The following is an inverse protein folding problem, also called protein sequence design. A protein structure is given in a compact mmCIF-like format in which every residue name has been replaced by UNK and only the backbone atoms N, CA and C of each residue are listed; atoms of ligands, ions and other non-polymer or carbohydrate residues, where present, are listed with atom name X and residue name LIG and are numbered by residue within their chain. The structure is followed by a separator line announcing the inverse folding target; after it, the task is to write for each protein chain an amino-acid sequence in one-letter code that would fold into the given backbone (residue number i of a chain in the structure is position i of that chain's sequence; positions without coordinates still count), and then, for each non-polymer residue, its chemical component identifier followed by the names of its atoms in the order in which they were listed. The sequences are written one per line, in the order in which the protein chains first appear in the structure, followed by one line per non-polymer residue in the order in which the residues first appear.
data_IF_079528333455
#
_entry.id   IF_079528333455
#
_cell.length_a   1.000
_cell.length_b   1.000
_cell.length_c   1.000
_cell.angle_alpha   90.00
_cell.angle_beta   90.00
_cell.angle_gamma   90.00
#
_symmetry.space_group_name_H-M   'P 1'
#
loop_
_entity.id
_entity.type
_entity.pdbx_description
1 polymer ?
#
# COMPACT_ATOMS: atom_id res chain seq x y z
N UNK A 1 -2.77 25.85 -1.29
CA UNK A 1 -3.18 24.85 -0.31
C UNK A 1 -4.68 25.00 0.30
N UNK A 2 -5.38 23.53 -0.05
CA UNK A 2 -6.85 23.35 1.05
C UNK A 2 -6.29 22.30 2.36
N UNK A 3 -7.33 22.60 3.14
CA UNK A 3 -7.19 21.78 4.08
C UNK A 3 -9.01 21.36 3.83
N UNK A 4 -8.78 19.67 4.08
CA UNK A 4 -10.41 19.00 4.14
C UNK A 4 -10.29 18.46 5.65
N UNK A 5 -11.30 18.13 6.52
CA UNK A 5 -11.31 17.50 7.45
C UNK A 5 -12.69 17.41 7.68
N UNK A 6 -13.03 15.72 6.88
CA UNK A 6 -14.57 15.58 7.28
C UNK A 6 -14.91 13.83 7.50
N UNK A 7 -15.99 13.52 7.97
CA UNK A 7 -16.10 12.03 8.47
C UNK A 7 -16.96 11.21 7.23
N UNK A 8 -16.30 10.33 6.69
CA UNK A 8 -16.93 9.04 6.06
C UNK A 8 -17.14 7.85 6.42
N UNK A 9 -18.43 7.79 6.09
CA UNK A 9 -18.92 6.66 7.06
C UNK A 9 -18.83 5.12 6.29
N UNK A 10 -18.15 4.12 6.09
CA UNK A 10 -17.69 3.21 5.56
C UNK A 10 -17.73 1.69 6.20
N UNK A 11 -19.05 0.90 5.58
CA UNK A 11 -18.77 -0.75 6.21
C UNK A 11 -19.60 -0.32 8.03
N UNK A 12 -20.39 0.90 8.23
CA UNK A 12 -20.94 1.06 9.73
C UNK A 12 -19.80 1.70 10.47
N UNK A 13 -18.89 2.13 10.11
CA UNK A 13 -17.55 2.66 10.76
C UNK A 13 -17.32 4.10 10.36
N UNK A 14 -17.23 5.24 11.39
CA UNK A 14 -16.84 6.21 11.26
C UNK A 14 -15.19 6.35 11.07
N UNK A 15 -14.83 7.39 9.39
CA UNK A 15 -13.12 7.06 9.19
C UNK A 15 -13.07 8.87 9.44
N UNK A 16 -12.81 9.15 10.42
CA UNK A 16 -12.26 11.07 10.35
C UNK A 16 -10.83 11.28 9.12
N UNK A 17 -11.22 11.90 8.30
CA UNK A 17 -10.35 12.59 7.35
C UNK A 17 -10.09 13.59 7.66
N UNK A 18 -8.62 13.90 7.38
CA UNK A 18 -7.27 15.32 7.65
C UNK A 18 -6.94 15.42 6.64
N UNK A 19 -6.89 15.69 5.48
CA UNK A 19 -6.06 16.17 4.23
C UNK A 19 -5.47 17.72 4.35
N UNK A 20 -4.36 17.80 4.85
CA UNK A 20 -3.58 19.32 4.86
C UNK A 20 -2.42 19.64 4.00
N UNK A 21 -2.34 18.71 2.97
CA UNK A 21 -1.56 18.52 1.67
C UNK A 21 -2.08 18.63 0.52
N UNK A 22 -2.80 19.17 0.52
CA UNK A 22 -4.53 19.37 -0.78
C UNK A 22 -3.40 20.43 -1.51
N UNK A 23 -3.28 20.52 -2.80
CA UNK A 23 -2.67 21.34 -3.75
C UNK A 23 -3.86 21.14 -5.17
N UNK A 24 -4.82 22.33 -5.13
CA UNK A 24 -6.05 22.14 -6.31
C UNK A 24 -6.62 20.89 -6.03
N UNK A 25 -6.33 19.85 -7.29
CA UNK A 25 -6.67 18.68 -7.43
C UNK A 25 -5.65 17.60 -6.91
N UNK A 26 -4.75 17.79 -6.47
CA UNK A 26 -3.52 16.94 -5.75
C UNK A 26 -2.85 16.89 -4.50
N UNK A 27 -3.20 15.77 -4.10
CA UNK A 27 -2.49 15.58 -2.55
C UNK A 27 -1.01 15.45 -2.87
N UNK A 28 0.03 15.94 -2.08
CA UNK A 28 1.37 16.03 -2.06
C UNK A 28 1.91 15.44 -1.02
N UNK A 29 2.63 14.55 -1.19
CA UNK A 29 3.62 13.63 0.34
C UNK A 29 5.07 13.62 -0.50
N UNK A 30 5.73 13.62 0.54
CA UNK A 30 7.21 13.96 0.37
C UNK A 30 8.04 13.40 1.29
N UNK A 31 9.35 12.51 1.01
CA UNK A 31 9.84 12.33 1.67
C UNK A 31 11.81 12.32 1.35
N UNK A 32 12.38 12.70 2.25
CA UNK A 32 13.41 12.43 2.64
C UNK A 32 14.13 10.96 2.45
N UNK A 33 13.93 10.09 1.43
CA UNK A 33 14.48 8.59 1.25
C UNK A 33 14.06 7.92 0.44
N UNK A 34 13.94 6.69 0.45
CA UNK A 34 13.76 5.80 -0.94
C UNK A 34 11.77 5.50 -0.10
N UNK A 35 10.98 5.22 -1.09
CA UNK A 35 9.77 5.27 -1.19
C UNK A 35 10.01 3.27 -0.59
N UNK A 36 8.82 2.95 -0.01
CA UNK A 36 9.08 2.06 0.52
C UNK A 36 7.47 1.72 0.83
N UNK A 37 7.19 0.08 0.20
CA UNK A 37 6.09 -0.41 0.54
C UNK A 37 5.02 -0.04 1.50
N UNK A 38 5.36 0.10 2.52
CA UNK A 38 4.23 0.28 3.55
C UNK A 38 4.25 1.83 3.42
N UNK A 39 5.10 3.04 3.11
CA UNK A 39 4.74 4.02 3.00
C UNK A 39 3.59 4.64 1.88
N UNK A 40 4.02 3.59 0.45
CA UNK A 40 2.94 3.66 -0.08
C UNK A 40 1.47 3.51 0.27
N UNK A 41 1.46 2.46 0.75
CA UNK A 41 0.34 2.08 1.71
C UNK A 41 -0.36 2.93 2.17
N UNK A 42 0.41 3.34 3.15
CA UNK A 42 0.13 4.91 4.40
C UNK A 42 -0.93 5.81 3.41
N UNK A 43 0.05 6.33 2.18
CA UNK A 43 -0.27 7.54 0.85
C UNK A 43 -1.63 6.80 0.42
N UNK A 44 -1.51 5.50 0.25
CA UNK A 44 -2.94 5.02 -0.51
C UNK A 44 -4.23 4.79 0.36
N UNK A 45 -4.09 4.97 1.47
CA UNK A 45 -5.48 4.98 2.42
C UNK A 45 -5.73 6.52 2.58
N UNK A 46 -4.60 7.48 2.46
CA UNK A 46 -5.52 8.59 2.32
C UNK A 46 -5.58 9.12 1.06
N UNK A 47 -4.96 8.51 -0.23
CA UNK A 47 -5.28 8.80 -1.57
C UNK A 47 -7.13 8.64 -1.79
N UNK A 48 -7.55 6.95 -1.15
CA UNK A 48 -8.66 6.89 -1.65
C UNK A 48 -10.02 7.19 -0.61
N UNK A 49 -9.12 8.23 0.68
CA UNK A 49 -10.04 8.47 1.38
C UNK A 49 -10.37 10.16 0.88
N UNK A 50 -9.38 10.80 0.29
CA UNK A 50 -9.36 12.17 -0.90
C UNK A 50 -10.57 11.84 -1.56
N UNK A 51 -9.98 10.45 -2.26
CA UNK A 51 -11.33 10.87 -3.45
C UNK A 51 -12.75 10.70 -3.22
N UNK A 52 -13.47 9.90 -2.04
CA UNK A 52 -14.13 9.89 -1.53
C UNK A 52 -14.65 11.53 -1.11
N UNK A 53 -14.10 12.04 -0.30
CA UNK A 53 -14.18 13.60 0.30
C UNK A 53 -13.74 14.39 -0.91
N UNK A 54 -13.46 14.06 -2.20
CA UNK A 54 -12.95 15.46 -3.50
C UNK A 54 -12.65 14.40 -4.57
N UNK A 55 -13.92 13.85 -5.36
CA UNK A 55 -13.39 13.01 -6.67
C UNK A 55 -12.50 14.04 -7.78
N UNK A 56 -11.96 12.94 -8.10
CA UNK A 56 -10.58 12.99 -9.10
C UNK A 56 -9.21 13.63 -8.10
N UNK A 57 -9.85 13.50 -6.95
CA UNK A 57 -7.94 13.74 -6.55
C UNK A 57 -6.60 13.33 -7.06
N UNK A 58 -5.71 13.41 -7.31
CA UNK A 58 -4.62 12.44 -7.81
C UNK A 58 -3.59 12.27 -6.30
N UNK A 59 -2.42 11.52 -5.85
CA UNK A 59 -1.73 11.75 -5.06
C UNK A 59 -0.13 11.90 -6.26
N UNK A 60 1.00 12.74 -5.47
CA UNK A 60 2.04 13.09 -6.05
C UNK A 60 2.77 13.10 -4.93
N UNK A 61 4.03 11.69 -4.90
CA UNK A 61 4.51 11.07 -3.99
C UNK A 61 6.14 11.26 -4.43
N UNK A 62 6.76 12.88 -3.88
CA UNK A 62 8.51 12.90 -3.85
C UNK A 62 8.93 12.14 -3.10
N UNK A 63 9.69 11.77 -3.86
CA UNK A 63 10.90 10.82 -2.85
C UNK A 63 12.51 11.01 -3.28
N UNK A 64 13.26 10.43 -2.62
CA UNK A 64 14.47 10.15 -2.94
C UNK A 64 15.45 8.79 -3.32
N UNK A 65 15.84 9.01 -4.46
CA UNK A 65 16.01 7.47 -4.49
C UNK A 65 17.39 7.38 -4.66
N UNK A 66 18.36 8.20 -4.91
CA UNK A 66 19.88 8.03 -4.36
C UNK A 66 20.24 9.44 -3.78
N UNK A 67 21.22 9.47 -3.75
CA UNK A 67 22.15 10.98 -3.17
C UNK A 67 21.82 12.28 -3.43
N UNK A 68 21.63 12.37 -5.05
CA UNK A 68 21.04 13.92 -5.64
C UNK A 68 19.43 13.42 -6.68
N UNK A 69 19.21 12.42 -6.33
CA UNK A 69 18.15 12.16 -7.54
C UNK A 69 16.62 11.96 -6.94
N UNK A 70 16.04 12.92 -7.03
CA UNK A 70 14.42 12.98 -6.42
C UNK A 70 13.55 12.28 -7.43
N UNK A 71 13.04 11.64 -7.23
CA UNK A 71 11.64 10.95 -8.11
C UNK A 71 10.37 11.58 -7.59
N UNK A 72 9.90 11.48 -8.33
CA UNK A 72 8.20 11.29 -8.28
C UNK A 72 7.30 10.17 -9.02
N UNK A 73 6.31 9.65 -7.60
CA UNK A 73 5.00 8.82 -8.51
C UNK A 73 3.98 8.83 -8.23
N UNK A 74 3.23 8.53 -9.12
CA UNK A 74 1.89 9.44 -9.06
C UNK A 74 0.97 8.47 -9.15
N UNK A 75 -0.21 8.30 -8.06
CA UNK A 75 -1.11 7.63 -8.31
C UNK A 75 -2.31 8.59 -9.00
N UNK A 76 -3.25 7.94 -10.11
CA UNK A 76 -4.04 8.40 -10.40
C UNK A 76 -5.12 8.49 -10.01
N UNK A 77 -6.71 9.20 -10.03
CA UNK A 77 -7.70 9.36 -9.23
C UNK A 77 -8.56 8.33 -9.29
N UNK A 78 -9.28 7.79 -8.37
CA UNK A 78 -10.02 6.47 -8.58
C UNK A 78 -11.47 6.86 -8.13
N UNK A 79 -11.99 6.45 -8.81
CA UNK A 79 -13.70 6.77 -8.91
C UNK A 79 -14.13 6.20 -7.19
N UNK A 80 -15.05 7.04 -6.28
CA UNK A 80 -15.39 7.43 -5.09
C UNK A 80 -15.95 5.63 -4.55
N UNK A 81 -16.88 5.41 -5.70
CA UNK A 81 -17.40 3.83 -4.91
C UNK A 81 -16.96 2.76 -5.23
N UNK A 82 -15.65 2.98 -6.18
CA UNK A 82 -14.20 1.74 -6.25
C UNK A 82 -13.61 1.93 -5.03
N UNK A 83 -13.38 3.22 -4.62
CA UNK A 83 -12.27 3.77 -3.36
C UNK A 83 -13.28 3.18 -2.04
N UNK A 84 -14.24 3.48 -1.93
CA UNK A 84 -14.62 3.08 -0.64
C UNK A 84 -15.07 1.20 -0.75
N UNK A 85 -15.26 0.75 -1.81
CA UNK A 85 -15.00 -0.95 -1.81
C UNK A 85 -13.73 -1.11 -1.35
N UNK A 86 -12.49 -0.57 -2.04
CA UNK A 86 -11.21 -1.26 -1.59
C UNK A 86 -10.87 -0.42 0.10
N UNK A 87 -11.52 0.14 0.62
CA UNK A 87 -11.35 0.80 1.99
C UNK A 87 -12.03 -0.10 2.79
N UNK A 88 -13.13 -0.67 2.34
CA UNK A 88 -14.17 -1.53 2.99
C UNK A 88 -12.70 -3.16 3.43
N UNK A 89 -12.62 -3.27 1.82
CA UNK A 89 -11.64 -4.59 2.38
C UNK A 89 -10.49 -4.46 3.16
N UNK A 90 -9.82 -3.17 2.97
CA UNK A 90 -8.68 -3.02 4.04
C UNK A 90 -9.33 -3.30 5.48
N UNK A 91 -10.56 -2.10 5.70
CA UNK A 91 -10.96 -2.53 7.33
C UNK A 91 -11.42 -3.83 7.21
N UNK A 92 -11.98 -4.63 6.83
CA UNK A 92 -12.15 -6.18 6.88
C UNK A 92 -11.18 -6.89 7.30
N UNK A 93 -9.88 -6.68 6.17
CA UNK A 93 -8.21 -7.11 6.71
C UNK A 93 -8.10 -6.82 7.70
N UNK A 94 -8.01 -5.22 8.11
CA UNK A 94 -7.43 -5.05 9.66
C UNK A 94 -8.30 -5.45 10.30
N UNK A 95 -9.97 -5.49 10.48
CA UNK A 95 -10.44 -6.48 11.68
C UNK A 95 -9.84 -8.09 12.33
N UNK A 96 -9.69 -8.33 10.71
CA UNK A 96 -9.20 -9.93 10.52
C UNK A 96 -7.79 -10.00 11.67
N UNK A 97 -6.69 -8.85 10.66
CA UNK A 97 -5.49 -9.13 11.75
C UNK A 97 -5.46 -8.49 13.20
N UNK A 98 -6.85 -7.58 13.60
CA UNK A 98 -6.45 -7.62 15.52
C UNK A 98 -6.56 -9.23 15.77
N UNK A 99 -7.89 -9.80 15.36
CA UNK A 99 -8.17 -10.71 15.84
C UNK A 99 -7.07 -12.59 15.89
N UNK A 100 -6.77 -12.34 15.04
CA UNK A 100 -5.43 -13.02 14.19
C UNK A 100 -4.27 -12.41 12.71
N UNK A 101 -3.12 -12.30 13.58
CA UNK A 101 -1.95 -12.10 12.77
C UNK A 101 -1.84 -12.69 11.21
N UNK A 102 -2.19 -11.32 10.20
CA UNK A 102 -2.30 -11.76 8.81
C UNK A 102 -0.73 -11.95 8.69
N UNK A 103 -0.06 -12.57 7.65
CA UNK A 103 1.22 -12.65 6.90
C UNK A 103 0.98 -11.92 5.57
N UNK A 104 1.24 -10.68 5.87
CA UNK A 104 1.05 -9.35 4.69
C UNK A 104 2.12 -8.82 4.89
N UNK A 105 3.36 -8.88 5.01
CA UNK A 105 4.48 -7.85 4.70
C UNK A 105 4.68 -7.14 3.61
N UNK A 106 4.30 -5.81 3.80
CA UNK A 106 3.85 -5.00 2.64
C UNK A 106 5.22 -5.25 1.25
N UNK A 107 6.05 -5.22 1.30
CA UNK A 107 7.35 -5.44 0.82
C UNK A 107 7.34 -6.74 -0.34
N UNK A 108 6.69 -8.00 0.48
CA UNK A 108 6.81 -9.09 0.07
C UNK A 108 5.16 -9.29 -1.07
N UNK A 109 4.14 -8.35 -0.62
CA UNK A 109 2.93 -8.80 -0.65
C UNK A 109 3.10 -7.52 -2.35
N UNK A 110 3.83 -6.69 -2.06
CA UNK A 110 3.72 -5.66 -3.25
C UNK A 110 5.14 -7.06 -4.27
N UNK A 111 5.82 -6.91 -3.97
CA UNK A 111 6.68 -7.85 -5.24
C UNK A 111 5.79 -8.67 -5.55
N UNK A 112 5.16 -9.78 -4.97
CA UNK A 112 4.37 -10.85 -5.36
C UNK A 112 3.49 -10.43 -6.87
N UNK A 113 2.82 -8.89 -5.80
CA UNK A 113 1.47 -8.71 -6.68
C UNK A 113 2.45 -8.09 -8.46
N UNK A 114 3.09 -7.61 -8.29
CA UNK A 114 4.16 -7.09 -9.44
C UNK A 114 4.59 -8.38 -10.15
N UNK A 115 4.94 -9.09 -9.85
CA UNK A 115 4.99 -10.51 -10.31
C UNK A 115 3.99 -11.10 -11.28
N UNK A 116 2.91 -11.27 -10.73
CA UNK A 116 1.51 -11.82 -10.67
C UNK A 116 1.35 -10.70 -12.32
N UNK A 117 1.21 -9.48 -11.77
CA UNK A 117 1.03 -8.71 -13.24
C UNK A 117 2.02 -8.19 -14.05
N UNK A 118 3.03 -9.10 -14.39
CA UNK A 118 3.97 -9.27 -15.48
C UNK A 118 3.60 -10.61 -16.07
N UNK A 119 2.32 -11.33 -15.24
CA UNK A 119 2.45 -12.83 -16.31
C UNK A 119 3.40 -13.63 -15.63
N UNK A 120 3.77 -13.54 -14.15
CA UNK A 120 4.32 -14.90 -13.74
C UNK A 120 3.85 -15.72 -13.33
N UNK A 121 4.25 -17.07 -13.18
CA UNK A 121 3.41 -17.77 -12.32
C UNK A 121 3.21 -17.57 -10.71
N UNK A 122 2.44 -18.23 -9.71
CA UNK A 122 1.82 -18.44 -8.59
C UNK A 122 3.17 -18.45 -8.20
N UNK A 123 4.42 -19.90 -8.31
CA UNK A 123 5.10 -20.21 -7.34
C UNK A 123 6.53 -19.53 -7.90
N UNK A 124 6.63 -18.79 -8.76
CA UNK A 124 7.51 -17.75 -9.38
C UNK A 124 7.61 -16.60 -8.83
N UNK A 125 5.99 -16.32 -8.11
CA UNK A 125 5.91 -15.07 -7.56
C UNK A 125 6.33 -15.04 -6.25
N UNK A 126 6.17 -16.17 -5.50
CA UNK A 126 6.25 -16.52 -4.03
C UNK A 126 7.80 -16.31 -4.18
N UNK A 127 8.53 -17.20 -4.93
CA UNK A 127 9.95 -16.59 -4.75
C UNK A 127 10.51 -15.70 -4.90
N UNK A 128 9.88 -14.67 -5.43
CA UNK A 128 9.87 -13.31 -5.42
C UNK A 128 9.38 -12.38 -3.78
N UNK A 129 8.60 -12.91 -3.40
CA UNK A 129 8.08 -12.37 -2.04
C UNK A 129 9.07 -13.18 -1.05
N UNK A 130 9.66 -14.45 -0.99
CA UNK A 130 10.27 -14.52 -0.47
C UNK A 130 11.71 -13.84 -0.39
N UNK A 131 12.53 -13.90 -1.90
CA UNK A 131 13.51 -13.00 -2.18
C UNK A 131 13.69 -11.77 -1.09
N UNK A 132 12.98 -10.98 -0.91
CA UNK A 132 11.97 -9.56 -0.57
C UNK A 132 12.74 -9.74 1.25
N UNK A 133 11.92 -11.00 1.30
CA UNK A 133 11.56 -11.39 3.06
C UNK A 133 13.09 -11.78 3.45
N UNK A 134 13.90 -12.13 2.35
CA UNK A 134 15.11 -13.28 3.41
C UNK A 134 16.37 -12.08 2.88
N UNK A 135 16.08 -10.91 2.44
CA UNK A 135 17.32 -10.24 1.77
C UNK A 135 18.01 -9.64 3.55
N UNK A 136 19.86 -9.91 3.17
CA UNK A 136 20.72 -9.79 3.92
C UNK A 136 20.91 -8.13 4.19
N UNK A 137 19.58 -7.37 4.08
CA UNK A 137 19.63 -5.93 4.41
C UNK A 137 19.22 -5.38 5.27
N UNK A 138 19.70 -4.14 6.15
CA UNK A 138 19.53 -3.47 7.23
C UNK A 138 17.80 -3.03 6.28
N UNK A 139 17.08 -3.46 7.10
CA UNK A 139 15.16 -3.21 7.07
C UNK A 139 14.49 -3.97 5.84
N UNK A 140 15.29 -5.57 6.34
CA UNK A 140 14.29 -6.47 5.53
C UNK A 140 13.30 -6.66 6.27
N UNK A 141 12.17 -6.97 5.76
CA UNK A 141 10.81 -7.68 6.67
C UNK A 141 10.85 -9.01 7.13
N UNK A 142 11.65 -9.96 6.71
CA UNK A 142 12.50 -11.43 7.83
C UNK A 142 13.31 -10.67 9.20
N UNK A 143 14.19 -9.39 8.34
CA UNK A 143 14.41 -9.23 9.98
C UNK A 143 14.14 -7.88 10.45
N UNK A 144 12.73 -7.81 10.79
CA UNK A 144 11.71 -6.84 11.48
C UNK A 144 11.53 -7.74 12.85
N UNK A 145 11.82 -7.04 13.97
CA UNK A 145 11.40 -8.38 15.55
C UNK A 145 10.01 -8.67 15.43
N UNK A 146 9.36 -7.89 14.94
CA UNK A 146 7.87 -8.35 15.32
C UNK A 146 7.23 -9.12 14.10
N UNK A 147 8.14 -8.98 12.69
CA UNK A 147 7.63 -10.18 11.42
C UNK A 147 8.23 -11.65 11.66
N UNK A 148 9.44 -11.39 12.19
CA UNK A 148 10.97 -12.70 12.70
C UNK A 148 9.79 -13.37 14.14
N UNK A 149 9.32 -12.47 15.07
CA UNK A 149 8.02 -13.30 15.90
C UNK A 149 7.41 -14.30 15.83
N UNK A 150 6.35 -13.67 14.64
CA UNK A 150 5.41 -13.74 13.94
C UNK A 150 5.38 -15.22 13.43
N UNK A 151 5.95 -15.17 12.55
CA UNK A 151 6.02 -15.76 11.58
C UNK A 151 7.94 -16.30 10.87
N UNK A 152 7.90 -17.33 11.64
CA UNK A 152 9.55 -18.26 11.51
C UNK A 152 9.78 -18.59 10.12
N UNK A 153 8.64 -18.45 9.17
CA UNK A 153 9.39 -19.86 8.01
C UNK A 153 8.20 -18.63 6.69
N UNK A 154 9.74 -18.64 5.37
CA UNK A 154 8.95 -18.25 4.42
C UNK A 154 8.10 -19.80 3.59
N UNK A 155 7.70 -20.70 4.26
CA UNK A 155 6.71 -21.46 3.86
C UNK A 155 5.30 -21.09 3.99
N UNK A 156 5.15 -19.98 4.82
CA UNK A 156 3.76 -19.66 5.07
C UNK A 156 3.28 -18.86 4.17
N UNK A 157 3.85 -18.27 3.20
CA UNK A 157 3.74 -17.36 2.10
C UNK A 157 2.54 -18.67 0.79
N UNK A 158 2.00 -18.77 1.86
CA UNK A 158 0.72 -19.68 0.90
C UNK A 158 -1.03 -19.56 1.46
N UNK A 159 -1.91 -19.67 0.30
CA UNK A 159 -3.12 -19.36 0.80
C UNK A 159 -3.66 -18.61 0.86
N UNK A 160 -3.69 -17.72 1.96
CA UNK A 160 -4.57 -16.38 1.92
C UNK A 160 -3.59 -15.60 1.83
N UNK A 161 -2.80 -15.35 1.59
CA UNK A 161 -1.01 -14.39 1.02
C UNK A 161 -1.00 -14.34 -0.23
N UNK A 162 -1.61 -15.96 -1.17
CA UNK A 162 -1.48 -15.41 -2.64
C UNK A 162 -3.33 -14.54 -3.18
N UNK A 163 -4.42 -14.62 -1.97
CA UNK A 163 -4.80 -14.23 -2.23
C UNK A 163 -5.08 -12.37 -1.88
N UNK A 164 -4.49 -12.44 -0.62
CA UNK A 164 -4.80 -11.48 0.32
C UNK A 164 -3.95 -10.11 -0.67
N UNK A 165 -2.68 -10.47 -0.84
CA UNK A 165 -1.66 -9.88 -1.59
C UNK A 165 -2.08 -9.08 -2.70
N UNK A 166 -2.73 -10.02 -3.39
CA UNK A 166 -3.14 -8.63 -4.79
C UNK A 166 -4.26 -7.99 -4.55
N UNK A 167 -5.15 -8.30 -3.10
CA UNK A 167 -6.20 -7.61 -3.09
C UNK A 167 -5.80 -6.01 -2.65
N UNK A 168 -4.68 -6.12 -1.98
CA UNK A 168 -4.34 -5.08 -1.06
C UNK A 168 -3.59 -4.02 -2.62
N UNK A 169 -2.90 -4.60 -2.96
CA UNK A 169 -1.39 -4.37 -4.30
C UNK A 169 -1.79 -4.11 -5.66
N UNK A 170 -2.91 -4.99 -6.23
CA UNK A 170 -2.92 -4.45 -7.62
C UNK A 170 -3.95 -3.14 -8.17
N UNK A 171 -4.66 -2.50 -6.79
CA UNK A 171 -5.36 -1.74 -7.30
C UNK A 171 -4.67 -0.58 -7.19
N UNK A 172 -3.20 -0.16 -6.42
CA UNK A 172 -2.68 0.49 -5.96
C UNK A 172 -1.25 0.29 -7.56
N UNK A 173 -1.15 -0.73 -7.81
CA UNK A 173 -0.16 -0.96 -9.24
C UNK A 173 -0.71 -0.29 -10.35
N UNK A 174 -2.07 -0.45 -10.59
CA UNK A 174 -2.93 -0.11 -11.72
C UNK A 174 -3.02 1.45 -12.29
N UNK A 175 -3.07 1.98 -11.15
CA UNK A 175 -3.18 3.32 -10.75
C UNK A 175 -1.82 4.34 -11.04
N UNK A 176 -0.88 3.62 -10.70
CA UNK A 176 0.41 4.11 -10.18
C UNK A 176 1.85 4.86 -11.08
N UNK A 177 1.83 5.51 -11.77
CA UNK A 177 2.75 5.81 -12.67
C UNK A 177 4.06 6.64 -12.17
N UNK A 178 5.45 6.11 -12.39
CA UNK A 178 6.35 6.45 -12.07
C UNK A 178 7.40 7.71 -12.95
N UNK A 179 7.78 7.82 -12.45
CA UNK A 179 8.08 8.99 -13.72
C UNK A 179 9.65 9.42 -13.13
#
# INVERSE_FOLDING_TARGET
KSFIKTNIEIAGSSLQVELDNLYGDSLVSYRAGKLRAGQLLDTWVQHLAANIAKPNTSTVFIYQRDKDDAKVSRLGPVDPATAEAILCNLLDLYDEGIASPLLLPPEACKAFTESQLKGLSVDSSILKARQGWERDQSGSEGKDRYWARLFQCPEAFHDRFITDAPSIWQPILEVQIDE
#
